data_IF_375300835848
#
_entry.id   IF_375300835848
#
_cell.length_a   1.000
_cell.length_b   1.000
_cell.length_c   1.000
_cell.angle_alpha   90.00
_cell.angle_beta   90.00
_cell.angle_gamma   90.00
#
_symmetry.space_group_name_H-M   'P 1'
#
loop_
_entity.id
_entity.type
_entity.pdbx_description
1 polymer ?
#
# COMPACT_ATOMS: atom_id res chain seq x y z
N UNK A 1 -14.53 -15.65 -16.47
CA UNK A 1 -14.45 -15.12 -15.31
C UNK A 1 -13.45 -14.00 -15.02
N UNK A 2 -13.83 -12.49 -14.88
CA UNK A 2 -12.46 -11.97 -15.09
C UNK A 2 -12.14 -12.20 -13.46
N UNK A 3 -11.16 -12.35 -12.85
CA UNK A 3 -10.44 -12.66 -11.70
C UNK A 3 -10.64 -11.17 -11.17
N UNK A 4 -11.33 -11.28 -10.37
CA UNK A 4 -11.81 -9.94 -9.56
C UNK A 4 -10.62 -9.92 -8.31
N UNK A 5 -9.44 -8.90 -9.33
CA UNK A 5 -7.97 -8.99 -8.25
C UNK A 5 -8.65 -7.47 -7.14
N UNK A 6 -9.53 -8.12 -6.62
CA UNK A 6 -9.91 -6.27 -5.80
C UNK A 6 -10.18 -7.63 -3.88
N UNK A 7 -10.25 -6.87 -3.40
CA UNK A 7 -10.19 -7.00 -2.04
C UNK A 7 -11.59 -6.86 -1.38
N UNK A 8 -12.08 -8.22 -1.18
CA UNK A 8 -13.39 -8.53 -0.35
C UNK A 8 -13.46 -7.85 0.61
N UNK A 9 -14.23 -6.14 0.19
CA UNK A 9 -14.48 -5.26 1.25
C UNK A 9 -15.90 -4.54 0.82
N UNK A 10 -16.70 -4.41 1.27
CA UNK A 10 -17.95 -3.76 1.55
C UNK A 10 -17.59 -2.16 1.59
N UNK A 11 -18.37 -1.15 0.56
CA UNK A 11 -18.09 0.09 -0.33
C UNK A 11 -18.64 0.44 1.05
N UNK A 12 -18.19 1.63 2.09
CA UNK A 12 -18.42 2.56 3.21
C UNK A 12 -17.53 3.35 2.98
N UNK A 13 -17.72 4.59 3.71
CA UNK A 13 -16.82 5.48 4.07
C UNK A 13 -15.44 5.24 4.97
N UNK A 14 -15.77 4.48 5.86
CA UNK A 14 -14.90 3.75 6.48
C UNK A 14 -13.61 2.72 6.10
N UNK A 15 -14.30 2.22 5.10
CA UNK A 15 -13.50 1.08 4.21
C UNK A 15 -12.93 1.70 3.24
N UNK A 16 -13.17 3.37 2.82
CA UNK A 16 -12.08 3.76 1.61
C UNK A 16 -11.38 4.57 2.29
N UNK A 17 -11.55 5.02 3.81
CA UNK A 17 -10.61 5.42 4.73
C UNK A 17 -9.47 4.41 4.55
N UNK A 18 -9.83 3.16 5.40
CA UNK A 18 -8.82 2.00 5.34
C UNK A 18 -8.28 1.67 4.22
N UNK A 19 -8.55 1.66 2.97
CA UNK A 19 -7.67 1.26 2.04
C UNK A 19 -7.15 2.42 1.61
N UNK A 20 -7.39 3.66 1.66
CA UNK A 20 -6.87 4.62 1.02
C UNK A 20 -5.44 4.61 1.81
N UNK A 21 -5.48 4.42 3.36
CA UNK A 21 -4.37 4.85 4.31
C UNK A 21 -3.34 3.20 4.14
N UNK A 22 -3.53 1.96 3.53
CA UNK A 22 -3.23 1.63 3.10
C UNK A 22 -2.50 1.15 1.90
N UNK A 23 -3.06 2.12 1.09
CA UNK A 23 -2.36 2.34 -0.19
C UNK A 23 -1.11 3.33 -0.04
N UNK A 24 -1.31 4.62 0.96
CA UNK A 24 -0.38 4.95 0.99
C UNK A 24 0.88 4.66 1.42
N UNK A 25 0.71 3.42 2.61
CA UNK A 25 1.82 2.97 3.79
C UNK A 25 2.14 2.12 2.78
N UNK A 26 1.78 1.15 1.59
CA UNK A 26 2.26 0.51 0.55
C UNK A 26 3.35 1.08 -0.36
N UNK A 27 2.72 2.34 -0.64
CA UNK A 27 4.00 3.71 -2.05
C UNK A 27 4.85 3.64 -0.76
N UNK A 28 4.85 4.51 0.39
CA UNK A 28 5.68 4.74 1.26
C UNK A 28 6.83 3.46 1.30
N UNK A 29 6.10 2.56 1.70
CA UNK A 29 6.93 1.02 2.12
C UNK A 29 7.54 1.03 0.83
N UNK A 30 7.37 0.68 0.00
CA UNK A 30 7.78 0.55 -1.61
C UNK A 30 8.79 1.65 -1.82
N UNK A 31 8.98 2.63 -1.47
CA UNK A 31 10.10 3.67 -1.88
C UNK A 31 11.15 3.58 -0.69
N UNK A 32 11.10 3.26 0.36
CA UNK A 32 11.81 3.19 2.00
C UNK A 32 12.55 2.06 1.36
N UNK A 33 11.93 0.88 0.78
CA UNK A 33 13.03 -0.47 0.21
C UNK A 33 13.62 -0.26 -0.62
N UNK A 34 12.93 0.30 -1.88
CA UNK A 34 14.07 0.67 -3.10
C UNK A 34 14.97 1.63 -2.64
N UNK A 35 15.14 2.43 -1.58
CA UNK A 35 16.58 3.57 -1.04
C UNK A 35 17.07 2.44 -0.27
N UNK A 36 17.07 1.44 0.80
CA UNK A 36 17.62 0.60 1.10
C UNK A 36 18.13 -0.22 0.47
N UNK A 37 17.51 -0.32 -0.81
CA UNK A 37 17.99 -1.81 -1.49
C UNK A 37 19.52 -0.71 -2.30
N UNK A 38 18.96 0.10 -2.28
CA UNK A 38 20.58 1.45 -3.10
C UNK A 38 21.09 1.17 -2.36
N UNK A 39 21.24 1.53 -0.90
CA UNK A 39 22.46 1.44 0.13
C UNK A 39 22.81 0.15 0.30
N UNK A 40 22.05 -0.66 0.33
CA UNK A 40 22.75 -2.01 0.23
C UNK A 40 23.16 -2.33 -0.88
N UNK A 41 23.25 -1.93 -2.34
CA UNK A 41 24.01 -2.24 -3.28
C UNK A 41 25.60 -1.93 -3.17
N UNK A 42 25.33 -0.13 -3.01
CA UNK A 42 26.70 0.55 -2.89
C UNK A 42 27.65 -0.58 -2.09
N UNK A 43 27.14 -0.92 -0.90
CA UNK A 43 27.95 -1.54 0.32
C UNK A 43 28.60 -3.16 -0.54
N UNK A 44 27.18 -3.63 -1.15
CA UNK A 44 27.97 -5.03 -1.74
C UNK A 44 28.68 -5.07 -2.88
N UNK A 45 28.84 -3.59 -3.58
CA UNK A 45 29.74 -3.46 -4.49
C UNK A 45 31.12 -2.90 -4.22
N UNK A 46 31.27 -2.48 -3.07
CA UNK A 46 32.62 -1.93 -2.19
C UNK A 46 33.13 -3.43 -1.49
N UNK A 47 32.33 -4.58 -0.91
CA UNK A 47 32.62 -5.62 -0.38
C UNK A 47 32.88 -6.44 -1.44
N UNK A 48 32.35 -6.45 -2.47
CA UNK A 48 32.53 -7.19 -3.93
C UNK A 48 33.97 -7.12 -4.59
N UNK A 49 34.28 -6.02 -4.73
CA UNK A 49 35.57 -5.46 -4.81
C UNK A 49 36.70 -5.82 -4.21
N UNK A 50 36.48 -5.93 -2.30
CA UNK A 50 37.39 -6.09 -1.35
C UNK A 50 37.91 -8.03 -1.21
N UNK A 51 37.00 -8.43 -1.63
CA UNK A 51 36.82 -9.82 -2.04
C UNK A 51 37.52 -10.46 -3.11
N UNK A 52 37.32 -9.55 -4.07
CA UNK A 52 37.84 -10.27 -5.40
C UNK A 52 39.24 -9.83 -5.33
N UNK A 53 39.95 -8.84 -4.49
CA UNK A 53 41.37 -8.37 -4.29
C UNK A 53 41.68 -9.08 -3.50
N UNK A 54 41.33 -9.81 -1.96
CA UNK A 54 41.22 -10.91 -1.13
C UNK A 54 41.76 -12.26 -1.93
N UNK A 55 40.94 -12.49 -2.69
CA UNK A 55 40.87 -13.70 -3.18
C UNK A 55 42.43 -13.71 -4.07
N UNK A 56 42.81 -12.87 -5.16
CA UNK A 56 44.16 -12.70 -5.70
C UNK A 56 45.40 -12.72 -4.68
N UNK A 57 45.07 -11.59 -4.12
CA UNK A 57 46.29 -11.82 -3.26
C UNK A 57 46.32 -12.89 -2.36
N UNK A 58 45.63 -14.05 -1.76
CA UNK A 58 45.26 -15.52 -1.12
C UNK A 58 45.86 -16.12 -2.22
N UNK A 59 45.74 -15.95 -3.74
CA UNK A 59 46.29 -16.87 -4.59
C UNK A 59 47.77 -16.95 -4.80
N UNK A 60 48.47 -16.17 -4.63
CA UNK A 60 49.33 -15.00 -4.80
C UNK A 60 50.45 -16.41 -3.32
N UNK A 61 50.21 -15.47 -2.32
CA UNK A 61 50.38 -16.06 -1.37
C UNK A 61 50.76 -17.63 -0.78
N UNK A 62 49.05 -18.12 -1.37
CA UNK A 62 49.18 -20.22 -1.35
C UNK A 62 50.44 -20.42 -2.75
N UNK A 63 50.51 -19.25 -3.82
CA UNK A 63 51.66 -19.83 -4.85
C UNK A 63 52.62 -19.69 -4.22
N UNK A 64 53.74 -19.11 -3.57
CA UNK A 64 54.91 -18.55 -2.98
C UNK A 64 54.62 -19.34 -2.11
N UNK A 65 54.34 -19.70 -0.66
CA UNK A 65 53.92 -20.95 0.14
C UNK A 65 54.42 -22.68 -0.27
N UNK A 66 53.37 -23.08 -1.12
CA UNK A 66 53.54 -23.62 -2.39
C UNK A 66 54.88 -24.27 -2.76
N UNK A 67 55.34 -23.12 -3.34
CA UNK A 67 56.86 -23.43 -4.02
C UNK A 67 58.09 -23.24 -2.74
N UNK A 68 57.88 -22.24 -1.58
CA UNK A 68 59.14 -22.96 -0.89
C UNK A 68 58.52 -23.71 0.62
N UNK A 69 58.06 -24.69 0.54
CA UNK A 69 57.61 -25.36 1.50
C UNK A 69 57.56 -25.01 2.96
N UNK A 70 57.55 -23.11 3.27
CA UNK A 70 57.86 -22.67 3.91
C UNK A 70 56.64 -22.51 4.84
N UNK A 71 56.95 -23.68 6.16
CA UNK A 71 55.79 -23.88 6.85
C UNK A 71 54.71 -22.31 7.76
N UNK A 72 55.54 -21.53 8.14
CA UNK A 72 55.48 -19.78 8.23
C UNK A 72 54.60 -19.71 7.13
N UNK A 73 54.94 -19.52 5.64
CA UNK A 73 54.21 -19.05 4.73
C UNK A 73 52.76 -19.72 4.83
N UNK A 74 52.30 -20.74 5.14
CA UNK A 74 51.03 -21.72 5.16
C UNK A 74 50.46 -20.99 6.49
N UNK A 75 50.94 -20.94 7.92
CA UNK A 75 49.97 -20.30 8.40
C UNK A 75 49.71 -19.06 8.33
N UNK A 76 50.57 -18.01 7.31
CA UNK A 76 49.79 -16.79 7.07
C UNK A 76 48.45 -16.82 5.76
N UNK A 77 48.99 -18.21 5.08
CA UNK A 77 47.58 -18.38 4.12
C UNK A 77 46.39 -18.71 4.49
N UNK A 78 46.75 -19.41 5.61
CA UNK A 78 45.48 -20.19 6.32
C UNK A 78 44.37 -18.79 7.38
N UNK A 79 45.57 -17.99 7.51
CA UNK A 79 44.79 -17.06 8.51
C UNK A 79 44.31 -16.37 7.23
N UNK A 80 44.75 -15.71 5.94
CA UNK A 80 43.71 -14.91 5.33
C UNK A 80 42.79 -15.28 4.81
N UNK A 81 42.78 -17.22 4.81
CA UNK A 81 41.26 -17.97 3.90
C UNK A 81 40.76 -17.69 5.33
N UNK A 82 40.88 -17.33 6.26
CA UNK A 82 39.95 -17.21 7.48
C UNK A 82 39.00 -16.18 7.21
N UNK A 83 39.59 -15.36 6.70
CA UNK A 83 39.45 -13.65 6.43
C UNK A 83 38.50 -13.76 5.62
N UNK A 84 39.03 -14.21 4.50
CA UNK A 84 38.48 -14.17 2.92
C UNK A 84 37.02 -15.32 3.16
N UNK A 85 36.74 -16.53 4.16
CA UNK A 85 36.01 -17.23 4.34
C UNK A 85 34.71 -16.15 4.76
N UNK A 86 35.10 -15.62 5.94
CA UNK A 86 34.31 -14.52 6.92
C UNK A 86 33.97 -13.52 5.94
N UNK A 87 34.78 -13.00 4.71
CA UNK A 87 33.96 -11.56 3.77
C UNK A 87 33.18 -12.70 2.97
N UNK A 88 33.25 -13.50 2.08
CA UNK A 88 32.45 -14.76 1.68
C UNK A 88 31.07 -14.58 2.43
N UNK A 89 30.99 -14.97 3.54
CA UNK A 89 29.78 -15.57 4.36
C UNK A 89 29.37 -14.24 4.22
N UNK A 90 29.67 -12.92 4.81
CA UNK A 90 28.92 -11.86 4.52
C UNK A 90 28.26 -11.41 3.62
N UNK A 91 29.25 -11.38 2.34
CA UNK A 91 28.75 -10.90 1.29
C UNK A 91 27.54 -12.18 0.55
N UNK A 92 27.45 -13.46 0.77
CA UNK A 92 25.93 -14.09 0.81
C UNK A 92 24.81 -13.97 1.28
N UNK A 93 25.49 -13.47 2.62
CA UNK A 93 24.11 -12.95 3.38
C UNK A 93 23.57 -12.10 2.81
N UNK A 94 24.35 -10.55 2.30
CA UNK A 94 23.81 -9.41 2.05
C UNK A 94 23.28 -9.61 0.55
N UNK A 95 23.66 -10.13 -0.39
CA UNK A 95 23.30 -10.97 -1.75
C UNK A 95 21.45 -11.60 -1.55
N UNK A 96 21.88 -12.35 -0.39
CA UNK A 96 20.16 -12.75 -0.43
C UNK A 96 18.94 -11.98 0.20
N UNK A 97 20.21 -10.49 1.01
CA UNK A 97 18.64 -9.60 1.79
C UNK A 97 18.25 -8.47 0.72
N UNK A 98 19.39 -8.34 -0.37
CA UNK A 98 18.95 -7.46 -1.64
C UNK A 98 18.08 -8.09 -2.49
N UNK A 99 18.05 -9.58 -2.69
CA UNK A 99 17.17 -10.19 -3.26
C UNK A 99 15.43 -10.54 -3.10
N UNK A 100 15.70 -10.58 -1.37
CA UNK A 100 14.69 -10.29 -0.74
C UNK A 100 13.90 -9.43 -0.80
N UNK A 101 14.71 -8.35 -0.58
CA UNK A 101 14.24 -6.70 -0.71
C UNK A 101 13.76 -6.32 -2.05
N UNK A 102 14.22 -6.80 -2.70
CA UNK A 102 13.97 -7.09 -4.93
C UNK A 102 12.82 -7.48 -4.84
N UNK A 103 12.15 -8.43 -4.09
CA UNK A 103 11.13 -8.94 -4.53
C UNK A 103 9.75 -8.69 -3.90
N UNK A 104 10.17 -8.00 -2.52
CA UNK A 104 9.18 -7.46 -1.62
C UNK A 104 8.80 -5.92 -2.73
N UNK A 105 9.69 -5.58 -2.81
CA UNK A 105 9.80 -3.94 -4.15
C UNK A 105 8.55 -4.42 -4.92
N UNK A 106 9.26 -5.81 -5.72
CA UNK A 106 8.25 -6.26 -7.28
C UNK A 106 6.59 -6.53 -6.64
N UNK A 107 6.48 -6.93 -5.66
CA UNK A 107 5.27 -7.49 -4.81
C UNK A 107 4.36 -6.41 -4.79
N UNK A 108 4.61 -5.26 -3.90
CA UNK A 108 4.21 -4.25 -3.53
C UNK A 108 3.79 -3.21 -5.20
N UNK A 109 4.88 -3.53 -5.83
CA UNK A 109 4.62 -2.78 -7.19
C UNK A 109 3.58 -2.87 -8.07
N UNK A 110 3.36 -4.72 -8.08
CA UNK A 110 2.98 -5.20 -9.10
C UNK A 110 1.69 -5.86 -9.02
N UNK A 111 1.39 -6.25 -7.62
CA UNK A 111 0.71 -6.97 -6.90
C UNK A 111 -0.07 -6.10 -5.86
N UNK A 112 0.38 -5.86 -5.22
CA UNK A 112 -0.64 -4.77 -4.07
C UNK A 112 -1.09 -3.47 -4.46
N UNK A 113 -0.10 -2.86 -4.73
CA UNK A 113 -0.83 -1.48 -5.36
C UNK A 113 -1.86 -1.48 -6.45
N UNK A 114 -1.53 -2.15 -7.28
CA UNK A 114 -2.63 -2.38 -8.58
C UNK A 114 -3.60 -2.56 -7.84
N UNK A 115 -3.88 -3.73 -7.24
CA UNK A 115 -5.33 -4.54 -6.35
C UNK A 115 -5.79 -3.49 -5.46
N UNK A 116 -4.90 -2.70 -4.49
CA UNK A 116 -5.60 -1.54 -3.71
C UNK A 116 -5.70 -0.31 -4.18
N UNK A 117 -5.47 -0.03 -5.61
CA UNK A 117 -6.07 0.73 -6.53
C UNK A 117 -7.40 0.77 -7.07
N UNK A 118 -7.33 -0.65 -7.44
CA UNK A 118 -8.64 -1.04 -8.31
C UNK A 118 -9.90 -1.49 -7.23
N UNK A 119 -9.54 -1.97 -6.05
CA UNK A 119 -10.61 -1.64 -5.10
C UNK A 119 -10.95 -0.56 -4.30
N UNK A 120 -10.19 0.80 -4.35
CA UNK A 120 -10.51 1.54 -3.97
C UNK A 120 -11.32 2.76 -5.11
N UNK A 121 -10.99 2.33 -6.36
CA UNK A 121 -11.99 2.58 -7.84
C UNK A 121 -13.38 2.13 -7.69
N UNK A 122 -13.60 0.94 -6.87
CA UNK A 122 -14.88 0.38 -6.82
C UNK A 122 -15.39 0.83 -5.34
N UNK A 123 -15.28 1.43 -4.50
CA UNK A 123 -15.42 1.65 -3.14
C UNK A 123 -15.56 3.17 -3.61
N UNK A 124 -16.04 4.19 -4.46
CA UNK A 124 -15.68 5.01 -4.75
C UNK A 124 -16.89 5.38 -6.17
N UNK A 125 -16.75 4.25 -6.74
CA UNK A 125 -17.91 4.23 -7.79
C UNK A 125 -19.77 3.66 -7.11
N UNK A 126 -19.46 2.79 -6.33
CA UNK A 126 -20.46 2.38 -5.45
C UNK A 126 -21.11 3.35 -4.52
N UNK A 127 -19.90 4.36 -3.65
CA UNK A 127 -20.59 5.44 -3.31
C UNK A 127 -21.40 6.13 -3.45
N UNK A 128 -20.60 6.62 -4.85
CA UNK A 128 -21.37 7.92 -5.76
C UNK A 128 -22.93 6.94 -6.44
N UNK A 129 -23.37 5.54 -6.43
CA UNK A 129 -24.20 5.23 -7.00
C UNK A 129 -25.02 4.91 -5.87
N UNK A 130 -24.57 5.30 -4.49
CA UNK A 130 -25.88 4.90 -3.21
C UNK A 130 -26.10 6.83 -2.72
N UNK A 131 -25.12 7.96 -3.46
CA UNK A 131 -25.71 9.21 -3.35
C UNK A 131 -26.46 9.15 -4.52
N UNK A 132 -26.16 9.23 -5.69
CA UNK A 132 -27.01 9.36 -6.87
C UNK A 132 -28.74 8.87 -6.41
N UNK A 133 -28.61 7.52 -6.32
CA UNK A 133 -29.90 6.93 -5.39
C UNK A 133 -30.95 7.23 -4.24
N UNK A 134 -30.24 8.01 -3.42
CA UNK A 134 -30.56 8.85 -2.17
C UNK A 134 -30.70 10.33 -2.95
N UNK A 135 -29.95 10.58 -3.34
CA UNK A 135 -30.81 11.99 -4.14
C UNK A 135 -31.67 12.30 -4.83
N UNK A 136 -32.17 10.75 -5.98
CA UNK A 136 -33.45 10.89 -6.16
C UNK A 136 -34.31 10.60 -5.60
N UNK A 137 -34.14 9.45 -4.62
CA UNK A 137 -35.57 9.45 -3.51
C UNK A 137 -35.82 10.93 -2.91
N UNK A 138 -34.73 11.75 -2.20
CA UNK A 138 -35.11 13.17 -1.61
C UNK A 138 -36.05 13.78 -2.80
N UNK A 139 -35.65 13.89 -4.07
CA UNK A 139 -36.22 14.77 -5.33
C UNK A 139 -37.41 14.09 -5.22
N UNK A 140 -37.55 13.22 -5.20
CA UNK A 140 -39.22 12.18 -5.57
C UNK A 140 -39.73 12.90 -4.14
N UNK A 141 -39.52 12.42 -2.82
CA UNK A 141 -40.60 13.13 -1.81
C UNK A 141 -40.63 14.70 -1.79
N UNK A 142 -39.80 15.55 -1.94
CA UNK A 142 -39.96 16.54 -2.26
C UNK A 142 -40.97 17.20 -3.35
N UNK A 143 -41.04 16.47 -4.50
CA UNK A 143 -41.80 16.47 -5.34
C UNK A 143 -43.78 16.61 -5.14
N UNK A 144 -43.06 15.13 -4.36
CA UNK A 144 -44.79 14.93 -3.78
C UNK A 144 -45.09 15.58 -2.69
N UNK A 145 -44.66 15.89 -1.75
CA UNK A 145 -44.80 17.23 -0.97
C UNK A 145 -45.04 18.68 -1.29
N UNK A 146 -44.60 18.73 -2.31
CA UNK A 146 -45.05 20.03 -3.42
C UNK A 146 -46.09 19.72 -3.79
N UNK A 147 -46.30 18.83 -4.32
CA UNK A 147 -48.00 18.79 -4.75
C UNK A 147 -48.90 18.42 -3.89
N UNK A 148 -48.42 17.48 -3.28
CA UNK A 148 -49.77 17.75 -1.87
C UNK A 148 -49.80 19.52 -0.91
N UNK A 149 -48.85 19.83 -1.14
CA UNK A 149 -49.06 21.32 -0.61
C UNK A 149 -49.77 22.34 -1.65
N UNK A 150 -49.92 21.63 -2.72
CA UNK A 150 -50.47 22.66 -3.59
C UNK A 150 -52.05 22.30 -4.11
N UNK A 151 -52.39 20.88 -3.86
CA UNK A 151 -53.79 20.03 -3.16
C UNK A 151 -54.20 20.52 -2.14
N UNK A 152 -53.91 21.24 -1.48
CA UNK A 152 -54.59 21.16 -0.11
C UNK A 152 -55.09 22.91 -0.20
N UNK A 153 -54.22 23.55 -1.13
CA UNK A 153 -54.50 24.92 -0.82
C UNK A 153 -55.73 24.99 -2.15
N UNK A 154 -55.99 24.18 -2.75
CA UNK A 154 -57.56 24.55 -3.45
C UNK A 154 -58.49 23.83 -2.50
N UNK A 155 -58.63 22.70 -1.65
CA UNK A 155 -59.24 22.25 -0.66
C UNK A 155 -59.48 22.97 0.76
N UNK A 156 -58.79 24.42 1.21
CA UNK A 156 -59.25 24.65 2.22
C UNK A 156 -59.96 26.35 2.00
N UNK A 157 -60.03 26.45 0.54
CA UNK A 157 -61.00 27.70 0.50
C UNK A 157 -62.49 27.40 0.04
N UNK A 158 -63.15 25.92 0.93
CA UNK A 158 -64.42 25.16 1.27
C UNK A 158 -64.22 25.09 2.75
N UNK A 159 -63.77 25.13 3.38
CA UNK A 159 -63.88 24.74 4.75
C UNK A 159 -63.74 26.01 5.95
N UNK A 160 -65.16 26.13 6.62
CA UNK A 160 -65.56 27.28 7.35
C UNK A 160 -64.41 27.31 8.63
N UNK A 161 -64.20 28.85 9.10
CA UNK A 161 -63.68 29.19 9.86
C UNK A 161 -63.65 28.59 11.37
N UNK A 162 -63.79 27.68 11.59
CA UNK A 162 -63.73 26.94 13.14
C UNK A 162 -63.07 25.73 13.24
N UNK A 163 -61.76 25.73 14.16
CA UNK A 163 -60.99 24.72 14.29
C UNK A 163 -60.13 23.97 12.87
N UNK A 164 -58.73 24.96 13.11
CA UNK A 164 -57.90 23.68 12.20
C UNK A 164 -56.08 24.51 12.93
N UNK A 165 -55.59 22.92 13.34
CA UNK A 165 -54.20 22.99 13.62
C UNK A 165 -53.62 24.12 14.25
N UNK A 166 -53.10 23.87 15.68
CA UNK A 166 -52.20 23.85 16.43
C UNK A 166 -51.29 22.79 16.24
N UNK A 167 -51.25 22.50 15.64
CA UNK A 167 -50.29 21.03 15.52
C UNK A 167 -48.81 21.38 14.52
N UNK A 168 -48.96 21.80 13.45
CA UNK A 168 -48.21 21.66 12.59
C UNK A 168 -46.55 22.81 12.43
N UNK A 169 -46.94 23.47 13.27
CA UNK A 169 -45.85 24.67 13.80
C UNK A 169 -44.48 24.36 14.82
N UNK A 170 -44.46 23.17 15.18
CA UNK A 170 -43.59 22.55 16.36
C UNK A 170 -42.18 21.64 15.39
N UNK A 171 -42.53 21.04 14.28
CA UNK A 171 -41.49 20.11 13.26
C UNK A 171 -40.74 20.91 12.21
N UNK A 172 -40.80 21.94 12.10
CA UNK A 172 -40.00 22.87 11.24
C UNK A 172 -38.70 23.15 11.46
N UNK A 173 -38.43 22.59 12.84
CA UNK A 173 -36.63 23.12 13.32
C UNK A 173 -36.26 21.70 13.29
N UNK A 174 -36.36 20.32 13.21
CA UNK A 174 -35.60 19.30 13.45
C UNK A 174 -34.56 19.50 11.99
N UNK A 175 -34.40 19.76 10.99
CA UNK A 175 -33.77 19.80 10.00
C UNK A 175 -32.02 20.77 10.07
N UNK A 176 -31.62 20.15 11.27
CA UNK A 176 -29.94 20.51 10.88
C UNK A 176 -29.23 19.29 10.85
#
# INVERSE_FOLDING_TARGET
>A
MEIVDRLAVFPTASSYTKVKCRLICARRGRDLLAKKVDGLLIRFRAVLLQLVMNKSRLGEVMREAAFSLAEVNYTTAIELLVELASLQHNFRVLDQVIKETNRRVNALRYIIIPRLERTLAYIITELDEYEREEFYRLKKIREQKARRRAGKSSHDLTRNPGHADMLDNTEEDLLF
#
